data_IF_281361375179
#
_entry.id   IF_281361375179
#
_cell.length_a   1.000
_cell.length_b   1.000
_cell.length_c   1.000
_cell.angle_alpha   90.00
_cell.angle_beta   90.00
_cell.angle_gamma   90.00
#
_symmetry.space_group_name_H-M   'P 1'
#
loop_
_entity.id
_entity.type
_entity.pdbx_description
1 polymer ?
#
# COMPACT_ATOMS: atom_id res chain seq x y z
N UNK A 1 -14.77 -13.74 -9.68
CA UNK A 1 -13.67 -13.71 -8.87
C UNK A 1 -13.17 -14.58 -8.36
N UNK A 2 -12.95 -16.20 -8.18
CA UNK A 2 -13.11 -17.00 -7.16
C UNK A 2 -11.30 -17.45 -7.35
N UNK A 3 -10.90 -17.50 -8.61
CA UNK A 3 -8.95 -18.02 -8.76
C UNK A 3 -8.54 -16.67 -9.15
N UNK A 4 -8.62 -14.96 -8.82
CA UNK A 4 -7.86 -14.38 -9.45
C UNK A 4 -8.66 -12.76 -8.47
N UNK A 5 -7.76 -11.82 -8.50
CA UNK A 5 -8.33 -10.46 -7.50
C UNK A 5 -8.32 -9.40 -8.69
N UNK A 6 -9.08 -8.08 -8.43
CA UNK A 6 -8.45 -6.78 -9.35
C UNK A 6 -8.19 -5.85 -8.11
N UNK A 7 -7.06 -5.30 -8.24
CA UNK A 7 -6.90 -4.32 -7.19
C UNK A 7 -6.78 -2.79 -7.80
N UNK A 8 -6.85 -1.78 -7.06
CA UNK A 8 -7.07 -0.56 -7.58
C UNK A 8 -6.10 0.33 -6.47
N UNK A 9 -4.94 0.41 -6.87
CA UNK A 9 -4.22 0.71 -5.92
C UNK A 9 -2.98 1.73 -6.64
N UNK A 10 -3.09 3.03 -5.08
CA UNK A 10 -2.25 4.49 -5.20
C UNK A 10 -0.88 3.81 -4.46
N UNK A 11 -0.04 3.56 -5.08
CA UNK A 11 1.69 3.22 -4.63
C UNK A 11 2.18 4.52 -3.70
N UNK A 12 1.66 5.84 -3.72
CA UNK A 12 2.27 7.08 -3.04
C UNK A 12 3.81 7.03 -3.52
N UNK A 13 4.20 6.66 -4.98
CA UNK A 13 5.59 6.41 -5.36
C UNK A 13 5.84 5.50 -4.69
N UNK A 14 5.70 4.33 -4.10
CA UNK A 14 6.66 2.83 -4.28
C UNK A 14 6.50 2.04 -5.17
N UNK A 15 7.31 1.34 -5.32
CA UNK A 15 7.31 0.46 -6.38
C UNK A 15 6.36 -0.71 -6.07
N UNK A 16 4.97 -0.46 -7.05
CA UNK A 16 4.18 -1.31 -7.48
C UNK A 16 4.86 -3.08 -7.22
N UNK A 17 5.46 -3.14 -7.79
CA UNK A 17 6.03 -4.55 -8.00
C UNK A 17 6.89 -5.05 -6.57
N UNK A 18 7.30 -4.10 -5.63
CA UNK A 18 7.68 -4.49 -4.49
C UNK A 18 6.73 -4.98 -3.88
N UNK A 19 5.81 -4.03 -3.51
CA UNK A 19 4.40 -4.16 -3.18
C UNK A 19 3.43 -5.43 -3.22
N UNK A 20 3.68 -5.65 -4.67
CA UNK A 20 2.78 -6.71 -5.14
C UNK A 20 3.62 -8.13 -4.65
N UNK A 21 4.90 -7.73 -4.87
CA UNK A 21 5.75 -9.39 -4.24
C UNK A 21 5.85 -9.53 -2.99
N UNK A 22 5.71 -8.56 -1.88
CA UNK A 22 5.60 -8.41 -0.61
C UNK A 22 3.95 -8.85 -0.47
N UNK A 23 2.96 -9.21 -0.61
CA UNK A 23 1.53 -9.26 -0.90
C UNK A 23 1.59 -10.80 -1.53
N UNK A 24 1.60 -10.72 -2.34
CA UNK A 24 1.98 -12.48 -2.94
C UNK A 24 2.52 -13.27 -2.40
N UNK A 25 3.72 -12.96 -1.63
CA UNK A 25 4.46 -13.88 -0.86
C UNK A 25 4.18 -14.34 0.31
N UNK A 26 3.60 -13.13 1.31
CA UNK A 26 2.83 -13.18 2.53
C UNK A 26 1.65 -14.21 2.20
N UNK A 27 0.62 -14.02 1.19
CA UNK A 27 -0.72 -15.05 0.61
C UNK A 27 0.16 -16.17 0.80
N UNK A 28 1.00 -16.13 -0.39
CA UNK A 28 1.59 -17.57 -0.63
C UNK A 28 1.80 -18.73 0.60
N UNK A 29 2.77 -17.87 1.57
CA UNK A 29 3.44 -18.64 2.35
C UNK A 29 1.75 -18.72 3.61
N UNK A 30 1.28 -18.66 3.80
CA UNK A 30 -0.14 -18.65 4.70
C UNK A 30 -0.97 -19.69 3.72
N UNK A 31 -1.42 -19.32 3.09
CA UNK A 31 -2.27 -20.42 2.18
C UNK A 31 -1.32 -21.76 2.16
N UNK A 32 -0.23 -21.92 2.23
CA UNK A 32 0.37 -23.36 1.91
C UNK A 32 0.52 -23.61 3.52
N UNK A 33 0.47 -23.15 4.07
CA UNK A 33 0.92 -23.28 5.76
C UNK A 33 -0.45 -23.74 6.09
N UNK A 34 -1.86 -22.80 5.44
CA UNK A 34 -3.08 -23.51 6.09
C UNK A 34 -3.40 -24.59 5.40
N UNK A 35 -3.25 -24.82 4.10
CA UNK A 35 -3.66 -25.78 3.92
C UNK A 35 -2.74 -27.53 3.68
N UNK A 36 -1.34 -26.94 4.30
CA UNK A 36 -0.23 -28.04 4.31
C UNK A 36 0.01 -28.28 3.03
N UNK A 37 0.22 -27.56 1.82
CA UNK A 37 0.68 -27.30 0.62
C UNK A 37 2.09 -26.93 0.86
N UNK A 38 2.73 -27.67 -0.58
CA UNK A 38 4.11 -27.06 -0.77
C UNK A 38 4.30 -26.66 -2.24
N UNK A 39 4.95 -25.72 -2.48
CA UNK A 39 5.11 -25.14 -4.06
C UNK A 39 4.53 -24.01 -4.11
N UNK A 40 4.40 -23.56 -5.54
CA UNK A 40 3.35 -22.05 -6.25
C UNK A 40 2.41 -22.25 -6.02
N UNK A 41 1.70 -20.89 -5.36
CA UNK A 41 0.57 -20.99 -5.10
C UNK A 41 -0.31 -20.03 -6.63
N UNK A 42 0.06 -18.94 -7.09
CA UNK A 42 -0.03 -17.73 -7.87
C UNK A 42 0.42 -18.61 -9.04
N UNK A 43 -0.33 -18.93 -10.44
CA UNK A 43 -0.12 -19.50 -11.92
C UNK A 43 0.76 -18.35 -12.72
N UNK A 44 0.56 -16.90 -12.60
CA UNK A 44 1.26 -16.16 -13.27
C UNK A 44 2.17 -15.01 -12.22
N UNK A 45 2.62 -14.09 -12.71
CA UNK A 45 2.98 -12.84 -12.32
C UNK A 45 1.16 -11.72 -12.46
N UNK A 46 1.73 -10.87 -11.33
CA UNK A 46 0.65 -9.55 -11.23
C UNK A 46 0.50 -9.03 -12.71
N UNK A 47 -0.47 -8.38 -13.01
CA UNK A 47 -0.69 -7.78 -14.18
C UNK A 47 -0.88 -6.12 -13.65
N UNK A 48 -0.39 -5.10 -14.88
CA UNK A 48 -0.50 -3.92 -14.26
C UNK A 48 -0.96 -2.35 -15.15
N UNK A 49 -1.79 -1.87 -15.18
CA UNK A 49 -1.97 -0.55 -16.21
C UNK A 49 -2.08 0.49 -15.35
N UNK A 50 -1.42 1.47 -15.97
CA UNK A 50 -1.54 2.38 -15.05
C UNK A 50 -3.00 3.53 -15.49
N UNK A 51 -3.53 4.05 -14.23
CA UNK A 51 -4.60 4.69 -14.61
C UNK A 51 -4.50 6.33 -14.66
N UNK A 52 -4.73 6.92 -15.96
CA UNK A 52 -3.99 8.23 -16.10
C UNK A 52 -5.05 9.55 -16.31
N UNK A 53 -6.25 8.76 -15.93
CA UNK A 53 -7.29 10.28 -16.57
C UNK A 53 -8.45 10.25 -14.96
N UNK A 54 -8.97 11.05 -14.65
CA UNK A 54 -10.03 10.50 -13.72
C UNK A 54 -11.02 9.79 -14.96
N UNK A 55 -11.87 10.07 -15.85
CA UNK A 55 -12.79 9.18 -16.64
C UNK A 55 -12.37 7.19 -16.27
N UNK A 56 -10.80 7.42 -16.92
CA UNK A 56 -10.96 5.73 -16.49
C UNK A 56 -10.22 5.26 -15.33
N UNK A 57 -10.09 5.95 -14.33
CA UNK A 57 -10.30 6.15 -12.56
C UNK A 57 -11.89 5.01 -12.39
N UNK A 58 -12.71 5.84 -12.64
CA UNK A 58 -13.85 5.45 -12.51
C UNK A 58 -14.18 4.76 -12.82
N UNK A 59 -14.49 4.34 -14.17
CA UNK A 59 -14.69 3.07 -15.25
C UNK A 59 -13.81 1.57 -14.83
N UNK A 60 -12.86 2.06 -14.30
CA UNK A 60 -11.63 0.63 -13.82
C UNK A 60 -12.60 0.21 -12.32
N UNK A 61 -12.82 1.56 -11.58
CA UNK A 61 -13.21 1.08 -10.20
C UNK A 61 -14.80 0.62 -10.20
N UNK A 62 -15.79 1.12 -10.93
CA UNK A 62 -17.40 0.49 -12.05
C UNK A 62 -16.97 -0.96 -12.25
N UNK A 63 -15.80 -1.39 -13.20
CA UNK A 63 -15.66 -2.82 -13.39
C UNK A 63 -15.15 -3.61 -12.43
N UNK A 64 -14.21 -2.85 -11.76
CA UNK A 64 -13.55 -4.14 -9.96
C UNK A 64 -14.83 -4.46 -9.42
N UNK A 65 -16.00 -3.34 -9.49
CA UNK A 65 -16.91 -3.67 -8.37
C UNK A 65 -18.19 -4.52 -8.93
N UNK A 66 -17.59 -4.15 -10.67
CA UNK A 66 -19.22 -5.22 -11.45
C UNK A 66 -19.12 -6.45 -11.51
N UNK A 67 -17.42 -7.17 -11.22
CA UNK A 67 -16.95 -8.07 -11.71
C UNK A 67 -18.04 -9.35 -10.92
N UNK A 68 -18.08 -9.27 -9.97
CA UNK A 68 -19.05 -10.51 -9.36
C UNK A 68 -20.07 -10.48 -9.99
N UNK A 69 -20.96 -9.69 -11.07
CA UNK A 69 -22.07 -10.04 -11.29
C UNK A 69 -22.40 -11.34 -12.15
N UNK A 70 -21.82 -12.03 -12.32
CA UNK A 70 -21.90 -13.30 -13.12
C UNK A 70 -21.61 -14.29 -12.71
N UNK A 71 -21.57 -14.28 -11.13
CA UNK A 71 -21.42 -15.50 -10.01
C UNK A 71 -22.98 -15.57 -9.74
N UNK A 72 -23.01 -16.90 -9.17
CA UNK A 72 -24.27 -17.48 -8.65
C UNK A 72 -24.63 -16.59 -7.41
N UNK A 73 -25.28 -16.26 -7.07
CA UNK A 73 -25.63 -15.65 -6.27
C UNK A 73 -25.59 -14.12 -6.03
N UNK A 74 -25.13 -13.79 -6.47
CA UNK A 74 -25.03 -12.05 -6.56
C UNK A 74 -24.96 -11.10 -7.79
N UNK A 75 -25.53 -11.83 -8.45
CA UNK A 75 -26.68 -11.27 -9.86
C UNK A 75 -27.55 -10.33 -9.25
N UNK A 76 -27.61 -8.92 -9.50
CA UNK A 76 -28.76 -7.71 -8.58
C UNK A 76 -28.35 -7.36 -7.80
N UNK A 77 -27.38 -7.94 -6.45
CA UNK A 77 -27.00 -7.87 -5.67
C UNK A 77 -25.28 -7.43 -5.10
N UNK A 78 -24.47 -7.24 -6.27
CA UNK A 78 -23.24 -6.51 -6.35
C UNK A 78 -22.82 -6.40 -4.79
N UNK A 79 -23.59 -5.82 -3.68
CA UNK A 79 -22.98 -5.16 -2.57
C UNK A 79 -23.02 -5.89 -1.58
N UNK A 80 -23.48 -7.18 -1.69
CA UNK A 80 -23.29 -8.51 -1.35
C UNK A 80 -22.34 -9.21 -1.01
N UNK A 81 -21.45 -8.92 -2.20
CA UNK A 81 -20.14 -9.29 -1.93
C UNK A 81 -19.22 -9.08 -1.14
N UNK A 82 -19.18 -10.25 -0.30
CA UNK A 82 -18.06 -10.01 0.94
C UNK A 82 -16.36 -9.63 0.71
N UNK A 83 -16.14 -10.04 -0.54
CA UNK A 83 -14.66 -9.59 -0.90
C UNK A 83 -14.84 -8.88 -1.70
N UNK A 84 -15.46 -7.44 -2.11
CA UNK A 84 -15.74 -6.48 -2.55
C UNK A 84 -15.57 -5.33 -1.66
N UNK A 85 -15.17 -4.18 -1.91
CA UNK A 85 -14.83 -2.75 -1.40
C UNK A 85 -16.13 -2.24 -1.80
N UNK A 86 -17.34 -2.94 -2.35
CA UNK A 86 -18.43 -1.93 -3.19
C UNK A 86 -19.39 -1.63 -1.89
N UNK A 87 -20.00 -3.14 -0.62
CA UNK A 87 -20.68 -2.33 0.36
C UNK A 87 -20.04 -1.65 1.44
N UNK A 88 -18.35 -1.44 1.07
CA UNK A 88 -17.86 0.03 1.95
C UNK A 88 -18.68 1.30 1.22
N UNK A 89 -18.28 0.84 0.25
CA UNK A 89 -18.53 2.76 -0.87
C UNK A 89 -19.59 2.57 -0.39
N UNK A 90 -20.58 1.87 -0.54
CA UNK A 90 -22.34 2.39 -0.32
C UNK A 90 -22.81 2.50 1.20
N UNK A 91 -21.49 2.52 2.29
CA UNK A 91 -21.86 2.56 3.47
C UNK A 91 -22.80 1.28 4.12
N UNK A 92 -22.82 0.02 3.53
CA UNK A 92 -23.34 -1.25 4.56
C UNK A 92 -22.57 -1.91 4.85
N UNK A 93 -21.34 -1.53 4.59
CA UNK A 93 -20.28 -2.52 5.47
C UNK A 93 -18.76 -1.37 5.85
N UNK A 94 -18.34 -2.07 7.32
CA UNK A 94 -17.08 -0.63 7.36
C UNK A 94 -16.10 -1.62 6.81
N UNK A 95 -14.93 -0.55 6.82
CA UNK A 95 -13.60 -0.77 6.50
C UNK A 95 -13.06 -1.20 7.84
N UNK A 96 -12.94 -2.46 7.98
CA UNK A 96 -12.32 -3.05 9.11
C UNK A 96 -10.98 -3.16 9.28
N UNK A 97 -10.14 -2.92 8.46
CA UNK A 97 -8.75 -3.06 8.15
C UNK A 97 -8.39 -1.60 7.85
N UNK A 98 -9.16 -0.14 7.61
CA UNK A 98 -8.48 1.13 7.33
C UNK A 98 -7.70 1.56 6.21
N UNK A 99 -7.74 0.43 5.37
CA UNK A 99 -7.05 0.48 4.40
C UNK A 99 -7.64 1.25 2.97
N UNK A 100 -8.74 1.27 3.18
CA UNK A 100 -9.66 1.88 1.59
C UNK A 100 -10.13 3.30 1.73
N UNK A 101 -9.20 4.08 1.19
CA UNK A 101 -9.68 5.37 1.05
C UNK A 101 -11.01 5.12 -0.39
N UNK A 102 -12.43 5.15 0.62
CA UNK A 102 -13.13 5.49 -0.58
C UNK A 102 -13.65 7.24 -1.20
N UNK A 103 -12.74 7.94 -0.65
CA UNK A 103 -13.26 9.56 -0.43
C UNK A 103 -12.65 10.08 -1.56
N UNK A 104 -11.26 9.62 -2.16
CA UNK A 104 -11.44 10.11 -3.42
C UNK A 104 -12.15 9.77 -5.05
N UNK A 105 -12.46 9.05 -4.46
CA UNK A 105 -13.53 8.37 -5.76
C UNK A 105 -14.75 8.97 -5.24
N UNK A 106 -15.53 9.27 -3.91
CA UNK A 106 -16.76 9.42 -3.64
C UNK A 106 -16.93 11.31 -4.26
N UNK A 107 -15.89 11.74 -3.90
CA UNK A 107 -15.53 13.06 -4.15
C UNK A 107 -15.72 13.45 -5.56
N UNK A 108 -15.82 12.59 -6.72
CA UNK A 108 -15.97 12.96 -8.07
C UNK A 108 -16.99 13.05 -8.19
N UNK A 109 -18.01 12.50 -7.52
CA UNK A 109 -19.56 12.61 -7.82
C UNK A 109 -20.85 13.27 -7.37
N UNK A 110 -20.51 13.60 -5.92
CA UNK A 110 -21.10 14.69 -5.28
C UNK A 110 -20.39 15.28 -3.81
N UNK A 111 -20.65 16.24 -3.58
CA UNK A 111 -19.80 16.71 -2.06
C UNK A 111 -21.23 15.81 -1.16
N UNK A 112 -21.95 15.55 -1.57
CA UNK A 112 -23.39 14.90 -0.70
C UNK A 112 -23.33 13.75 -0.66
N UNK A 113 -22.41 12.78 0.32
CA UNK A 113 -22.25 11.59 0.49
C UNK A 113 -23.59 10.36 -0.04
N UNK A 114 -24.84 10.89 0.46
CA UNK A 114 -25.97 10.21 0.14
C UNK A 114 -26.04 10.13 -1.66
N UNK A 115 -25.75 11.43 -2.29
CA UNK A 115 -25.92 11.32 -3.84
C UNK A 115 -25.05 10.86 -4.49
N UNK A 116 -23.57 11.12 -4.00
CA UNK A 116 -22.25 10.53 -4.46
C UNK A 116 -22.55 8.77 -4.41
N UNK A 117 -22.62 8.18 -3.30
CA UNK A 117 -23.02 6.68 -3.51
C UNK A 117 -24.11 6.04 -4.13
N UNK A 118 -25.51 7.09 -4.31
CA UNK A 118 -26.03 6.84 -5.45
C UNK A 118 -25.62 6.71 -7.11
N UNK A 119 -24.96 8.10 -7.33
CA UNK A 119 -24.64 7.91 -8.68
C UNK A 119 -23.44 7.04 -8.68
N UNK A 120 -22.62 6.63 -7.85
CA UNK A 120 -21.88 5.94 -8.16
C UNK A 120 -22.23 4.14 -8.55
N UNK A 121 -23.37 4.37 -7.24
CA UNK A 121 -24.66 2.83 -7.32
C UNK A 121 -24.83 2.31 -8.91
N UNK A 122 -25.56 3.90 -9.60
CA UNK A 122 -25.45 3.48 -10.83
C UNK A 122 -24.59 3.59 -11.97
N UNK A 123 -23.43 4.24 -11.86
CA UNK A 123 -22.16 3.76 -12.13
C UNK A 123 -21.93 2.36 -12.82
N UNK A 124 -21.87 1.89 -11.13
CA UNK A 124 -21.80 0.15 -11.18
C UNK A 124 -22.37 -0.19 -12.09
N UNK A 125 -23.89 -0.67 -12.04
CA UNK A 125 -24.77 -1.12 -12.35
C UNK A 125 -25.01 -0.84 -14.06
N UNK A 126 -24.45 0.14 -14.63
CA UNK A 126 -24.56 1.19 -16.25
C UNK A 126 -23.39 0.81 -16.70
N UNK A 127 -22.19 0.38 -15.89
CA UNK A 127 -20.96 0.18 -16.34
C UNK A 127 -20.83 -0.95 -17.80
N UNK A 128 -20.84 -1.04 -19.12
CA UNK A 128 -21.10 -1.81 -19.83
C UNK A 128 -19.56 -2.43 -20.18
N UNK A 129 -19.58 -3.98 -19.25
CA UNK A 129 -18.47 -4.36 -19.56
C UNK A 129 -17.84 -4.92 -20.86
N UNK A 130 -18.65 -4.90 -22.09
CA UNK A 130 -17.37 -5.18 -23.12
C UNK A 130 -16.83 -4.12 -23.56
N UNK A 131 -17.27 -3.09 -23.64
CA UNK A 131 -16.03 -1.95 -24.18
C UNK A 131 -14.82 -1.70 -23.36
N UNK A 132 -15.05 -2.07 -21.54
CA UNK A 132 -14.27 -2.08 -20.90
C UNK A 132 -13.42 -3.41 -20.57
N UNK A 133 -13.63 -4.08 -21.24
CA UNK A 133 -12.95 -5.73 -21.05
C UNK A 133 -11.90 -5.64 -21.71
N UNK A 134 -12.10 -5.00 -22.75
CA UNK A 134 -11.14 -5.09 -23.80
C UNK A 134 -10.30 -3.66 -23.61
N UNK A 135 -10.59 -2.60 -22.76
CA UNK A 135 -9.75 -2.06 -22.37
C UNK A 135 -9.12 -2.25 -21.31
N UNK A 136 -9.58 -3.20 -20.30
CA UNK A 136 -9.06 -3.45 -19.20
C UNK A 136 -8.41 -4.53 -18.75
N UNK A 137 -8.83 -5.88 -19.65
CA UNK A 137 -8.24 -7.07 -19.92
C UNK A 137 -6.57 -7.16 -20.29
N UNK A 138 -6.00 -7.91 -20.12
CA UNK A 138 -4.99 -7.84 -20.70
C UNK A 138 -4.45 -9.12 -21.62
N UNK A 139 -4.29 -8.27 -22.52
CA UNK A 139 -4.09 -9.37 -23.64
C UNK A 139 -2.78 -10.58 -23.56
N UNK A 140 -2.94 -11.74 -24.02
CA UNK A 140 -1.63 -13.02 -23.57
C UNK A 140 -0.97 -12.44 -24.74
N UNK A 141 0.05 -10.95 -24.75
CA UNK A 141 1.00 -10.87 -25.07
C UNK A 141 2.56 -11.24 -23.96
N UNK A 142 3.36 -12.27 -24.84
CA UNK A 142 4.76 -12.17 -24.53
C UNK A 142 5.16 -11.24 -23.42
N UNK A 143 4.74 -11.35 -21.81
CA UNK A 143 5.82 -9.68 -21.42
C UNK A 143 7.24 -9.72 -20.98
N UNK A 144 7.75 -9.24 -21.74
CA UNK A 144 9.39 -8.97 -22.19
C UNK A 144 9.70 -7.88 -20.50
N UNK A 145 10.13 -8.61 -19.27
CA UNK A 145 10.73 -7.75 -18.28
C UNK A 145 11.69 -6.69 -18.62
N UNK A 146 11.70 -5.56 -19.64
CA UNK A 146 12.46 -4.27 -19.23
C UNK A 146 11.96 -3.48 -18.09
N UNK A 147 13.30 -3.35 -17.13
CA UNK A 147 13.19 -2.48 -16.04
C UNK A 147 13.34 -1.64 -16.09
N UNK A 148 12.26 -0.49 -17.04
CA UNK A 148 12.81 0.88 -17.16
C UNK A 148 13.32 1.86 -16.17
N UNK A 149 12.59 1.38 -14.73
CA UNK A 149 13.36 1.91 -13.63
C UNK A 149 13.79 3.64 -13.43
N UNK A 150 12.74 4.30 -13.39
CA UNK A 150 12.76 5.73 -12.67
C UNK A 150 12.61 5.26 -10.94
N UNK A 151 13.73 5.94 -10.59
CA UNK A 151 14.07 5.55 -8.79
C UNK A 151 13.86 6.88 -8.38
N UNK A 152 12.77 6.56 -7.86
CA UNK A 152 12.17 8.26 -6.85
C UNK A 152 13.50 8.66 -5.96
N UNK A 153 14.46 9.18 -5.71
CA UNK A 153 15.32 9.74 -5.41
C UNK A 153 15.58 9.41 -3.96
N UNK A 154 15.41 8.02 -3.00
CA UNK A 154 15.48 7.85 -2.05
C UNK A 154 16.97 7.80 -1.93
N UNK A 155 17.71 8.97 -1.84
CA UNK A 155 18.92 9.28 -2.08
C UNK A 155 19.50 10.01 -0.87
N UNK A 156 18.78 10.51 0.02
CA UNK A 156 18.98 11.31 1.79
C UNK A 156 19.92 10.93 1.96
N UNK A 157 20.87 11.66 2.94
CA UNK A 157 21.91 11.51 3.50
C UNK A 157 21.49 10.74 5.12
N UNK A 158 21.96 9.44 4.81
CA UNK A 158 21.56 9.05 6.87
C UNK A 158 21.79 9.76 8.14
N UNK A 159 23.12 10.20 7.90
CA UNK A 159 23.32 11.14 9.11
C UNK A 159 22.29 12.79 9.41
N UNK A 160 22.19 13.15 8.18
CA UNK A 160 20.72 14.12 7.69
C UNK A 160 19.41 13.80 8.75
N UNK A 161 19.28 12.50 8.01
CA UNK A 161 17.72 12.00 8.73
C UNK A 161 18.06 11.88 9.94
N UNK A 162 19.32 11.34 10.63
CA UNK A 162 19.57 10.89 12.14
C UNK A 162 19.79 12.08 12.99
N UNK A 163 20.46 13.11 12.25
CA UNK A 163 20.37 14.94 13.37
C UNK A 163 19.09 15.19 13.11
N UNK A 164 18.21 14.91 12.30
CA UNK A 164 16.59 15.09 12.40
C UNK A 164 16.05 14.48 13.19
N UNK A 165 15.78 13.47 13.10
CA UNK A 165 14.80 12.56 14.41
C UNK A 165 15.66 12.46 15.34
N UNK A 166 17.09 13.16 15.58
CA UNK A 166 17.81 13.25 17.40
C UNK A 166 16.93 14.38 17.66
N UNK A 167 16.98 15.59 16.99
CA UNK A 167 16.33 16.93 17.27
C UNK A 167 14.67 16.27 17.32
N UNK A 168 13.75 15.84 16.75
CA UNK A 168 12.42 15.68 16.41
C UNK A 168 12.13 14.93 17.76
N UNK A 169 12.71 14.15 18.28
CA UNK A 169 12.71 13.30 19.36
C UNK A 169 13.20 13.79 20.60
N UNK A 170 14.15 14.91 20.82
CA UNK A 170 14.58 15.62 21.91
C UNK A 170 15.64 14.24 22.33
N UNK A 171 16.24 13.50 21.51
CA UNK A 171 16.92 12.08 22.14
C UNK A 171 18.55 12.43 21.42
N UNK A 172 19.47 12.41 22.20
CA UNK A 172 20.74 12.85 21.49
C UNK A 172 21.21 11.67 20.78
N UNK A 173 21.87 11.81 19.53
CA UNK A 173 22.21 11.23 18.03
C UNK A 173 22.42 9.94 18.37
N UNK A 174 24.02 10.12 19.66
CA UNK A 174 24.83 9.23 20.32
C UNK A 174 24.18 7.80 20.81
N UNK A 175 23.07 7.82 21.11
CA UNK A 175 22.48 7.13 21.91
C UNK A 175 21.49 6.20 20.92
N UNK A 176 21.92 6.37 19.53
CA UNK A 176 21.49 5.44 18.57
C UNK A 176 22.85 3.81 18.99
N UNK A 177 23.41 4.34 18.53
CA UNK A 177 24.52 3.26 19.43
C UNK A 177 24.65 2.30 20.49
N UNK A 178 24.02 2.95 21.69
CA UNK A 178 24.02 1.98 22.78
C UNK A 178 23.67 1.18 22.54
N UNK A 179 24.06 -0.25 23.02
CA UNK A 179 23.35 -1.31 22.96
C UNK A 179 22.36 -1.78 24.28
N UNK A 180 21.37 -2.21 24.27
CA UNK A 180 19.99 -2.47 25.31
C UNK A 180 19.19 -0.77 26.37
N UNK A 181 20.18 -0.12 25.53
CA UNK A 181 19.13 1.14 26.01
C UNK A 181 18.18 1.49 25.35
N UNK A 182 16.54 0.99 26.82
CA UNK A 182 15.46 1.31 26.34
C UNK A 182 14.85 2.67 26.06
N UNK A 183 15.65 3.63 26.37
CA UNK A 183 15.53 5.26 26.28
C UNK A 183 15.45 5.56 24.64
N UNK A 184 16.54 5.20 24.35
CA UNK A 184 16.77 5.24 22.64
C UNK A 184 15.85 4.02 21.42
N UNK A 185 14.70 3.73 21.86
CA UNK A 185 14.11 2.88 21.18
C UNK A 185 12.97 3.81 20.00
N UNK A 186 12.46 4.41 20.49
CA UNK A 186 11.72 6.26 19.73
C UNK A 186 12.85 6.54 18.41
N UNK A 187 13.52 7.05 19.15
CA UNK A 187 15.11 7.57 18.05
C UNK A 187 15.00 6.41 16.94
N UNK A 188 15.84 5.33 17.44
CA UNK A 188 15.93 3.98 16.52
C UNK A 188 14.63 3.44 15.86
N UNK A 189 13.15 3.37 16.01
CA UNK A 189 12.41 2.88 15.74
C UNK A 189 12.14 4.08 14.71
N UNK A 190 12.06 5.42 14.80
CA UNK A 190 11.51 6.53 14.14
C UNK A 190 13.07 6.70 12.65
N UNK A 191 13.97 6.44 12.87
CA UNK A 191 15.43 6.39 12.33
C UNK A 191 15.34 5.40 11.41
N UNK A 192 14.85 4.22 12.06
CA UNK A 192 15.05 2.71 10.96
C UNK A 192 13.39 3.13 9.91
N UNK A 193 12.45 4.02 10.30
CA UNK A 193 11.48 3.79 9.38
C UNK A 193 11.71 4.67 8.36
N UNK A 194 12.21 6.10 9.07
CA UNK A 194 12.99 7.07 7.69
C UNK A 194 13.69 6.30 7.25
N UNK A 195 14.82 6.02 7.13
CA UNK A 195 15.62 5.10 6.65
C UNK A 195 15.30 4.38 5.15
N UNK A 196 13.97 3.44 5.46
CA UNK A 196 13.63 2.65 4.74
C UNK A 196 12.51 3.21 3.58
N UNK A 197 12.21 4.89 4.12
CA UNK A 197 11.14 5.62 3.17
C UNK A 197 11.69 6.12 2.84
N UNK A 198 13.38 6.72 3.15
CA UNK A 198 13.42 7.85 2.29
C UNK A 198 15.21 7.51 1.58
N UNK A 199 15.86 6.27 2.28
CA UNK A 199 16.99 5.63 1.74
C UNK A 199 16.69 4.54 1.24
N UNK A 200 17.38 4.20 -0.21
CA UNK A 200 17.45 3.17 -0.49
C UNK A 200 18.27 1.83 -0.06
N UNK A 201 18.06 1.71 1.27
CA UNK A 201 18.74 0.80 2.13
C UNK A 201 18.06 -0.30 2.20
N UNK A 202 18.78 -1.96 1.92
CA UNK A 202 18.37 -2.55 2.56
C UNK A 202 18.87 -3.03 4.38
N UNK A 203 17.80 -3.71 4.89
CA UNK A 203 18.10 -4.09 6.22
C UNK A 203 19.64 -4.74 6.80
N UNK A 204 20.29 -5.26 5.49
CA UNK A 204 21.98 -5.49 6.06
C UNK A 204 22.52 -4.41 5.58
N UNK A 205 22.21 -3.12 5.32
CA UNK A 205 23.01 -1.74 4.65
C UNK A 205 22.29 -1.15 6.32
N UNK A 206 21.54 -0.87 6.87
CA UNK A 206 20.99 -0.40 8.22
C UNK A 206 21.59 -0.93 9.38
N UNK A 207 21.92 -2.11 9.47
CA UNK A 207 22.79 -3.24 9.99
C UNK A 207 24.27 -2.64 10.35
N UNK A 208 24.62 -2.50 9.26
CA UNK A 208 26.13 -1.75 9.17
C UNK A 208 25.96 -0.30 9.64
N UNK A 209 24.90 0.61 9.06
CA UNK A 209 25.24 2.09 9.91
C UNK A 209 25.11 1.97 11.03
N UNK A 210 23.78 1.68 11.57
CA UNK A 210 23.68 1.60 13.62
C UNK A 210 24.71 0.66 13.94
N UNK A 211 25.12 -0.32 13.45
CA UNK A 211 25.84 -1.43 14.30
C UNK A 211 25.05 -2.26 15.59
N UNK A 212 25.89 -3.12 15.69
CA UNK A 212 25.23 -3.98 16.77
C UNK A 212 23.65 -4.40 17.27
N UNK A 213 22.97 -4.41 15.87
CA UNK A 213 21.93 -4.95 15.70
C UNK A 213 21.53 -6.00 14.77
N UNK A 214 20.60 -6.91 14.37
CA UNK A 214 20.46 -8.10 13.56
C UNK A 214 19.28 -7.34 12.92
N UNK A 215 18.97 -7.88 11.86
CA UNK A 215 18.27 -7.62 10.97
C UNK A 215 17.08 -8.07 10.92
N UNK A 216 16.61 -8.94 11.93
CA UNK A 216 15.37 -9.17 12.73
C UNK A 216 15.40 -8.27 13.44
N UNK A 217 16.01 -7.18 14.29
CA UNK A 217 16.03 -6.39 15.30
C UNK A 217 15.53 -4.78 14.36
N UNK A 218 16.04 -4.52 12.97
CA UNK A 218 15.79 -3.43 12.11
C UNK A 218 14.60 -4.17 11.86
N UNK A 219 14.48 -4.81 11.65
CA UNK A 219 12.24 -5.08 10.97
C UNK A 219 11.68 -4.75 12.22
N UNK A 220 11.96 -5.39 13.64
CA UNK A 220 11.11 -4.92 14.55
C UNK A 220 11.08 -3.75 14.96
N UNK A 221 11.79 -3.20 14.65
CA UNK A 221 11.67 -1.61 15.17
C UNK A 221 11.72 -0.22 14.06
N UNK A 222 11.02 -1.30 12.87
CA UNK A 222 10.54 -0.56 11.67
C UNK A 222 9.30 -1.03 12.12
N UNK A 223 8.74 -2.03 12.65
CA UNK A 223 7.40 -2.11 12.76
C UNK A 223 7.03 -1.33 14.10
N UNK A 224 7.72 -1.30 15.02
CA UNK A 224 7.37 0.15 16.37
C UNK A 224 7.51 1.44 15.83
N UNK A 225 8.01 2.05 14.62
CA UNK A 225 8.39 2.98 14.16
C UNK A 225 6.79 3.34 13.02
N UNK A 226 6.48 2.29 12.79
CA UNK A 226 5.40 2.34 11.91
C UNK A 226 4.21 3.10 13.06
N UNK A 227 3.84 1.76 13.96
CA UNK A 227 2.89 2.02 15.13
C UNK A 227 3.29 3.82 15.79
N UNK A 228 4.03 4.04 15.79
CA UNK A 228 4.29 5.28 16.64
C UNK A 228 3.72 6.64 15.55
N UNK A 229 4.29 6.58 14.37
CA UNK A 229 3.69 7.06 13.35
C UNK A 229 2.13 7.58 13.16
N UNK A 230 1.73 6.29 13.53
CA UNK A 230 0.05 5.66 13.49
C UNK A 230 -1.01 6.01 14.38
N UNK A 231 -0.17 6.17 15.45
CA UNK A 231 -0.89 6.53 17.25
C UNK A 231 -0.33 7.28 17.62
N UNK A 232 0.83 8.15 17.62
CA UNK A 232 0.95 9.01 18.58
C UNK A 232 0.91 10.58 17.62
N UNK A 233 0.33 11.19 17.81
CA UNK A 233 -0.04 12.58 17.02
C UNK A 233 1.87 13.45 17.12
N UNK A 234 2.52 12.94 17.67
CA UNK A 234 3.97 13.71 18.29
C UNK A 234 4.75 12.98 16.30
N UNK A 235 4.56 11.94 16.18
CA UNK A 235 5.20 11.34 15.11
C UNK A 235 4.65 11.57 14.10
N UNK A 236 3.65 11.81 13.94
CA UNK A 236 2.59 11.26 12.14
C UNK A 236 2.96 11.86 11.59
N UNK A 237 3.62 13.60 11.68
CA UNK A 237 3.94 14.29 10.29
C UNK A 237 5.43 14.36 9.95
N UNK A 238 6.37 12.99 10.69
CA UNK A 238 7.78 13.42 10.62
C UNK A 238 8.10 13.46 9.31
N UNK A 239 7.77 12.32 8.38
CA UNK A 239 8.41 11.75 7.16
C UNK A 239 8.25 13.08 6.52
N UNK A 240 7.23 13.93 6.28
CA UNK A 240 6.48 14.73 5.85
C UNK A 240 7.15 16.25 6.35
N UNK A 241 7.07 16.39 7.29
CA UNK A 241 8.35 17.72 8.18
C UNK A 241 9.64 17.49 7.50
N UNK A 242 10.25 16.07 7.14
CA UNK A 242 11.60 16.27 7.00
C UNK A 242 11.43 16.54 5.80
N UNK A 243 10.78 16.14 4.49
CA UNK A 243 10.58 16.59 3.11
C UNK A 243 10.49 17.41 3.01
N UNK A 244 9.76 18.45 3.48
CA UNK A 244 9.47 20.15 3.65
C UNK A 244 10.49 20.89 3.74
N UNK A 245 11.33 20.48 4.97
CA UNK A 245 12.54 20.68 5.23
C UNK A 245 13.59 20.56 4.08
N UNK A 246 13.72 19.26 3.37
CA UNK A 246 14.85 19.61 2.47
C UNK A 246 14.34 19.86 1.08
N UNK A 247 13.01 20.53 0.94
CA UNK A 247 12.38 21.08 -0.57
C UNK A 247 12.60 22.38 -0.38
N UNK A 248 13.14 23.13 0.63
CA UNK A 248 13.59 24.64 1.20
C UNK A 248 14.66 24.76 0.75
#
# INVERSE_FOLDING_TARGET
MTTHVHLLIDSNGADISQFMHSINQSYAQYYNKKHNRRGHVFQDRFKSKIVDTHSYLLRVSAYIHRNPKDMKGYKGHLEDYKYSSLGVYLGLMKDSFGILDEDYVMQMFDKDVKKARKAYLILVYNCDNKILKENTEFKDEKTEYKSERQIVKRNFDHEEILDFVSEYTNIPKWQIFLKGNRNSTHLKALYILMLKCLCNLKDKDICKIIGNITQSRVSALCAIGIELVLTDDKYKNIIDDFIALKAS
#
